data_IF_162863642473
#
_entry.id   IF_162863642473
#
_cell.length_a   1.000
_cell.length_b   1.000
_cell.length_c   1.000
_cell.angle_alpha   90.00
_cell.angle_beta   90.00
_cell.angle_gamma   90.00
#
_symmetry.space_group_name_H-M   'P 1'
#
loop_
_entity.id
_entity.type
_entity.pdbx_description
1 polymer ?
#
# COMPACT_ATOMS: atom_id res chain seq x y z
N UNK A 1 -6.34 -13.42 -14.01
CA UNK A 1 -6.38 -12.09 -14.80
C UNK A 1 -5.21 -10.93 -14.43
N UNK A 2 -3.89 -10.79 -14.94
CA UNK A 2 -3.33 -10.16 -14.58
C UNK A 2 -3.61 -8.42 -14.68
N UNK A 3 -4.30 -8.28 -14.10
CA UNK A 3 -4.99 -6.89 -14.22
C UNK A 3 -4.03 -5.56 -14.02
N UNK A 4 -3.64 -4.36 -15.02
CA UNK A 4 -2.59 -3.65 -14.94
C UNK A 4 -2.98 -3.34 -13.90
N UNK A 5 -1.72 -2.64 -13.19
CA UNK A 5 -2.10 -1.62 -11.46
C UNK A 5 -2.61 -0.40 -12.33
N UNK A 6 -3.32 0.48 -11.15
CA UNK A 6 -4.03 1.45 -11.14
C UNK A 6 -2.30 2.63 -11.33
N UNK A 7 -3.00 4.01 -11.49
CA UNK A 7 -2.19 5.03 -11.28
C UNK A 7 -1.62 4.76 -9.92
N UNK A 8 -2.85 5.11 -8.97
CA UNK A 8 -2.60 5.08 -7.35
C UNK A 8 -1.78 3.72 -7.47
N UNK A 9 -1.92 2.46 -7.22
CA UNK A 9 -1.17 1.36 -6.97
C UNK A 9 -0.12 1.19 -7.66
N UNK A 10 0.56 1.90 -8.88
CA UNK A 10 1.64 2.05 -9.28
C UNK A 10 2.63 2.97 -8.85
N UNK A 11 2.43 4.48 -8.66
CA UNK A 11 2.72 5.11 -7.56
C UNK A 11 2.84 4.75 -6.24
N UNK A 12 2.15 4.24 -5.14
CA UNK A 12 2.37 3.70 -4.16
C UNK A 12 3.69 2.80 -4.29
N UNK A 13 3.31 1.95 -5.55
CA UNK A 13 4.40 0.71 -5.27
C UNK A 13 5.83 1.09 -5.49
N UNK A 14 6.01 2.58 -6.73
CA UNK A 14 7.13 2.66 -7.16
C UNK A 14 7.81 3.58 -5.74
N UNK A 15 7.20 4.09 -5.42
CA UNK A 15 7.41 5.68 -4.64
C UNK A 15 7.55 5.45 -2.88
N UNK A 16 6.74 4.03 -2.97
CA UNK A 16 6.73 4.02 -1.40
C UNK A 16 7.18 2.11 -1.02
N UNK A 17 6.22 1.31 -1.56
CA UNK A 17 6.25 -0.29 -1.19
C UNK A 17 7.60 -0.60 -1.56
N UNK A 18 8.32 -0.44 -3.43
CA UNK A 18 9.46 -0.95 -3.70
C UNK A 18 10.76 -0.73 -3.47
N UNK A 19 10.66 0.98 -2.64
CA UNK A 19 12.37 1.18 -1.55
C UNK A 19 12.25 0.46 -0.88
N UNK A 20 10.95 0.28 0.08
CA UNK A 20 10.91 -0.52 1.19
C UNK A 20 11.04 -1.75 1.51
N UNK A 21 10.77 -3.09 0.51
CA UNK A 21 10.88 -4.04 0.20
C UNK A 21 11.79 -4.42 -0.63
N UNK A 22 12.46 -3.42 -1.33
CA UNK A 22 13.69 -3.79 -2.47
C UNK A 22 13.34 -4.76 -3.60
N UNK A 23 12.05 -4.85 -3.61
CA UNK A 23 11.47 -5.27 -4.89
C UNK A 23 9.99 -4.52 -4.79
N UNK A 24 9.78 -4.50 -6.37
CA UNK A 24 7.85 -4.19 -6.57
C UNK A 24 7.53 -5.81 -6.37
N UNK A 25 6.79 -5.19 -5.34
CA UNK A 25 5.08 -6.91 -5.58
C UNK A 25 4.70 -6.60 -6.55
N UNK A 26 4.65 -8.16 -7.23
CA UNK A 26 3.27 -7.85 -8.17
C UNK A 26 1.88 -8.42 -8.12
N UNK A 27 1.66 -9.41 -6.76
CA UNK A 27 0.44 -9.53 -6.48
C UNK A 27 -0.11 -8.20 -5.50
N UNK A 28 -0.80 -7.43 -6.17
CA UNK A 28 -1.34 -6.52 -5.17
C UNK A 28 -3.01 -6.35 -4.08
N UNK A 29 -3.07 -7.96 -4.53
CA UNK A 29 -4.07 -7.57 -2.78
C UNK A 29 -3.80 -9.03 -2.35
N UNK A 30 -2.08 -9.69 -2.42
CA UNK A 30 -1.44 -10.18 -1.58
C UNK A 30 -1.05 -9.07 -0.09
N UNK A 31 -1.37 -9.80 0.96
CA UNK A 31 -1.56 -9.01 2.41
C UNK A 31 0.55 -8.60 2.31
N UNK A 32 0.79 -7.50 2.91
CA UNK A 32 2.24 -6.74 2.87
C UNK A 32 2.95 -7.78 3.85
N UNK A 33 2.59 -7.83 5.13
CA UNK A 33 2.65 -9.05 5.79
C UNK A 33 3.30 -10.56 5.08
N UNK A 34 2.76 -10.99 4.46
CA UNK A 34 3.38 -12.40 3.93
C UNK A 34 4.48 -11.69 2.93
N UNK A 35 4.56 -10.77 2.98
CA UNK A 35 5.97 -10.31 2.08
C UNK A 35 7.11 -10.09 3.27
N UNK A 36 7.08 -10.25 4.40
CA UNK A 36 7.82 -9.73 5.52
C UNK A 36 7.54 -8.23 5.54
N UNK A 37 6.63 -7.14 5.48
CA UNK A 37 6.75 -6.07 5.85
C UNK A 37 6.14 -6.39 7.38
N UNK A 38 6.68 -5.82 8.51
CA UNK A 38 6.69 -6.19 9.69
C UNK A 38 5.83 -4.70 10.43
N UNK A 39 5.31 -4.53 11.67
CA UNK A 39 4.41 -3.52 11.92
C UNK A 39 4.76 -1.95 11.98
N UNK A 40 6.21 -1.76 12.01
CA UNK A 40 6.90 -0.51 11.72
C UNK A 40 6.76 -0.27 10.61
N UNK A 41 7.13 -1.15 9.51
CA UNK A 41 7.12 -0.95 7.84
C UNK A 41 6.07 -0.26 7.64
N UNK A 42 4.97 -1.43 7.91
CA UNK A 42 3.58 -1.02 7.84
C UNK A 42 2.80 0.88 8.15
N UNK A 43 3.52 0.89 9.37
CA UNK A 43 3.22 2.50 9.92
C UNK A 43 3.84 3.54 8.62
N UNK A 44 5.20 2.78 8.65
CA UNK A 44 6.14 4.06 8.19
C UNK A 44 5.27 3.87 6.06
N UNK A 45 5.00 2.79 5.65
CA UNK A 45 4.06 3.00 4.45
C UNK A 45 3.15 3.87 4.61
N UNK A 46 2.00 3.60 5.36
CA UNK A 46 1.03 4.40 5.59
C UNK A 46 1.27 6.38 5.75
N UNK A 47 2.11 6.35 6.33
CA UNK A 47 2.74 7.84 6.79
C UNK A 47 3.15 8.07 5.67
N UNK A 48 3.83 7.59 4.57
CA UNK A 48 4.21 8.02 2.88
C UNK A 48 3.51 8.13 2.32
N UNK A 49 2.78 7.09 2.27
CA UNK A 49 1.15 7.09 1.53
C UNK A 49 0.15 8.71 2.08
N UNK A 50 0.00 8.94 3.15
CA UNK A 50 -0.84 10.04 3.58
C UNK A 50 -0.31 11.23 3.00
N UNK A 51 1.25 11.17 3.15
CA UNK A 51 1.91 12.31 2.66
C UNK A 51 2.05 12.41 0.96
N UNK A 52 2.36 11.24 0.56
CA UNK A 52 2.09 11.11 -0.70
C UNK A 52 0.68 11.32 -1.38
N UNK A 53 0.04 11.12 -1.04
CA UNK A 53 -1.23 11.11 -1.49
C UNK A 53 -2.43 11.96 -1.09
N UNK A 54 -2.21 13.08 -0.02
CA UNK A 54 -2.28 13.89 0.84
C UNK A 54 -4.02 13.06 1.57
N UNK A 55 -3.50 12.16 2.07
CA UNK A 55 -5.21 11.47 2.71
C UNK A 55 -4.90 10.95 3.92
N UNK A 56 -5.58 10.41 4.93
CA UNK A 56 -5.48 10.43 6.69
C UNK A 56 -6.29 9.16 6.28
N UNK A 57 -5.30 8.52 6.81
CA UNK A 57 -5.78 6.64 6.75
C UNK A 57 -6.59 6.71 8.53
N UNK A 58 -7.99 6.35 8.95
CA UNK A 58 -8.49 5.71 10.01
C UNK A 58 -8.08 4.60 10.32
N UNK A 59 -7.33 4.51 11.97
CA UNK A 59 -7.66 2.89 12.27
C UNK A 59 -8.40 2.41 11.82
N UNK A 60 -9.98 2.46 11.90
CA UNK A 60 -10.95 1.26 10.74
C UNK A 60 -10.41 0.93 9.45
N UNK A 61 -9.65 1.68 9.14
CA UNK A 61 -9.45 1.19 7.72
C UNK A 61 -8.17 0.04 7.35
N UNK A 62 -7.36 0.27 8.61
CA UNK A 62 -6.54 -0.96 8.99
C UNK A 62 -7.00 -2.28 9.11
N UNK A 63 -8.51 -2.40 8.88
CA UNK A 63 -8.91 -3.62 9.21
C UNK A 63 -8.58 -4.66 7.83
N UNK A 64 -7.25 -6.22 8.39
CA UNK A 64 -8.06 -7.27 7.45
C UNK A 64 -7.48 -7.05 5.97
N UNK A 65 -6.85 -6.75 5.49
CA UNK A 65 -6.41 -6.62 4.44
C UNK A 65 -5.23 -5.05 4.25
N UNK A 66 -3.76 -5.61 4.81
CA UNK A 66 -3.16 -4.30 4.15
C UNK A 66 -2.16 -4.90 2.76
N UNK A 67 -2.77 -5.16 2.19
CA UNK A 67 -2.39 -5.03 0.39
C UNK A 67 -2.16 -3.72 -0.45
N UNK A 68 -1.11 -4.13 -1.22
CA UNK A 68 -1.25 -2.70 -2.08
C UNK A 68 -2.46 -2.34 -2.86
N UNK A 69 -3.67 -2.76 -3.41
CA UNK A 69 -4.76 -2.88 -3.31
C UNK A 69 -5.61 -2.26 -2.34
N UNK A 70 -5.83 -2.71 -1.34
CA UNK A 70 -6.36 -2.24 0.05
C UNK A 70 -6.48 -1.08 0.26
N UNK A 71 -5.04 -0.65 0.19
CA UNK A 71 -4.44 0.70 0.93
C UNK A 71 -4.76 1.60 -0.37
N UNK A 72 -4.40 1.58 -1.71
CA UNK A 72 -5.53 2.24 -2.84
C UNK A 72 -6.82 2.55 -2.81
N UNK A 73 -7.55 1.37 -2.09
CA UNK A 73 -9.17 1.87 -2.45
C UNK A 73 -9.69 2.41 -1.55
N UNK A 74 -8.90 2.90 -0.65
CA UNK A 74 -8.61 3.68 0.54
C UNK A 74 -8.65 5.37 0.29
N UNK A 75 -7.39 4.99 -0.51
CA UNK A 75 -7.02 6.34 -1.15
C UNK A 75 -7.78 6.99 -2.04
N UNK A 76 -8.18 6.31 -2.86
CA UNK A 76 -9.01 6.37 -3.92
C UNK A 76 -10.66 6.64 -3.50
N UNK A 77 -10.84 6.80 -2.56
CA UNK A 77 -12.21 7.00 -2.31
C UNK A 77 -11.76 7.98 -0.98
N UNK A 78 -11.14 8.42 -0.78
CA UNK A 78 -10.90 9.97 -0.03
C UNK A 78 -10.87 11.10 -0.89
#
# INVERSE_FOLDING_TARGET
>A
MNVEPSLTERRLIDEVIAPLLGFAPTELDRDLTELGVDSLKILHILDEAETLFAVEFAPSDLRTNLSVAGICAIIDRS
#
